data_IF_589401010563
#
_entry.id   IF_589401010563
#
_cell.length_a   1.000
_cell.length_b   1.000
_cell.length_c   1.000
_cell.angle_alpha   90.00
_cell.angle_beta   90.00
_cell.angle_gamma   90.00
#
_symmetry.space_group_name_H-M   'P 1'
#
loop_
_entity.id
_entity.type
_entity.pdbx_description
1 polymer ?
#
# COMPACT_ATOMS: atom_id res chain seq x y z
N UNK A 1 -6.98 7.17 -3.93
CA UNK A 1 -8.21 8.16 -4.47
C UNK A 1 -8.04 8.08 -5.82
N UNK A 2 -8.76 8.80 -6.43
CA UNK A 2 -8.70 9.36 -7.84
C UNK A 2 -7.13 9.93 -8.13
N UNK A 3 -6.63 9.60 -9.45
CA UNK A 3 -4.97 10.00 -9.91
C UNK A 3 -5.03 11.90 -9.92
N UNK A 4 -6.26 12.63 -10.24
CA UNK A 4 -6.55 14.13 -10.42
C UNK A 4 -6.27 14.24 -9.13
N UNK A 5 -6.65 14.35 -7.73
CA UNK A 5 -6.63 14.78 -6.38
C UNK A 5 -4.77 14.32 -5.77
N UNK A 6 -4.57 13.52 -6.44
CA UNK A 6 -2.44 13.15 -6.31
C UNK A 6 -1.90 13.64 -7.05
N UNK A 7 -1.87 14.18 -8.55
CA UNK A 7 -0.72 14.61 -9.77
C UNK A 7 -0.43 16.17 -8.84
N UNK A 8 -1.32 16.79 -8.00
CA UNK A 8 -0.85 18.03 -7.63
C UNK A 8 -0.45 18.27 -5.91
N UNK A 9 0.01 17.23 -5.69
CA UNK A 9 0.30 16.98 -4.30
C UNK A 9 1.92 17.48 -4.72
N UNK A 10 1.78 18.74 -3.84
CA UNK A 10 3.97 18.26 -3.80
C UNK A 10 4.30 17.79 -3.21
N UNK A 11 6.15 17.43 -3.53
CA UNK A 11 6.98 16.60 -2.60
C UNK A 11 8.05 17.65 -1.77
N UNK A 12 8.58 17.52 -0.85
CA UNK A 12 9.01 17.82 -0.18
C UNK A 12 9.82 16.71 0.17
N UNK A 13 10.56 16.09 -0.04
CA UNK A 13 11.74 15.16 0.03
C UNK A 13 12.67 15.02 1.54
N UNK A 14 12.38 14.70 2.55
CA UNK A 14 13.03 14.45 3.91
C UNK A 14 14.29 13.83 4.35
N UNK A 15 14.58 13.04 3.12
CA UNK A 15 16.38 12.37 2.69
C UNK A 15 16.21 10.80 3.89
N UNK A 16 14.79 10.91 4.74
CA UNK A 16 15.13 9.67 4.99
C UNK A 16 15.60 8.27 4.55
N UNK A 17 16.29 7.08 5.05
CA UNK A 17 16.26 6.08 4.25
C UNK A 17 15.76 5.17 3.64
N UNK A 18 15.88 3.92 2.83
CA UNK A 18 15.37 3.13 3.33
C UNK A 18 16.43 1.97 4.32
N UNK A 19 15.19 1.48 4.74
CA UNK A 19 16.30 -0.10 5.80
C UNK A 19 15.45 -1.29 5.82
N UNK A 20 16.64 -1.94 5.61
CA UNK A 20 15.79 -3.64 5.83
C UNK A 20 14.72 -3.66 6.82
N UNK A 21 13.98 -4.74 6.39
CA UNK A 21 12.68 -4.29 7.39
C UNK A 21 12.50 -5.87 8.00
N UNK A 22 13.40 -6.88 7.41
CA UNK A 22 13.18 -8.27 7.84
C UNK A 22 13.72 -8.80 9.36
N UNK A 23 14.48 -7.61 10.28
CA UNK A 23 14.90 -8.14 11.17
C UNK A 23 13.90 -7.57 12.37
N UNK A 24 12.49 -7.21 12.32
CA UNK A 24 11.46 -6.90 12.98
C UNK A 24 11.01 -7.91 12.71
N UNK A 25 11.19 -8.95 14.26
CA UNK A 25 10.28 -9.95 14.28
C UNK A 25 9.03 -9.96 14.91
N UNK A 26 9.00 -8.59 15.43
CA UNK A 26 7.35 -8.54 15.94
C UNK A 26 6.35 -9.08 14.60
N UNK A 27 6.80 -8.85 13.31
CA UNK A 27 6.31 -8.74 12.08
C UNK A 27 6.40 -10.02 11.15
N UNK A 28 5.41 -10.35 10.46
CA UNK A 28 6.12 -11.38 9.79
C UNK A 28 6.03 -11.26 8.18
N UNK A 29 7.24 -11.05 7.44
CA UNK A 29 7.64 -10.53 6.54
C UNK A 29 7.62 -11.64 5.86
N UNK A 30 6.54 -11.95 4.48
CA UNK A 30 6.09 -12.63 3.24
C UNK A 30 5.98 -12.16 1.98
N UNK A 31 6.86 -11.98 0.70
CA UNK A 31 6.37 -11.67 -0.03
C UNK A 31 4.82 -12.47 -0.98
N UNK A 32 4.00 -12.31 -1.24
CA UNK A 32 3.13 -12.52 -1.79
C UNK A 32 3.20 -12.54 -3.44
N UNK A 33 3.93 -11.99 -4.16
CA UNK A 33 4.85 -11.95 -5.07
C UNK A 33 6.26 -12.01 -5.28
N UNK A 34 7.15 -12.88 -6.61
CA UNK A 34 8.27 -13.26 -6.28
C UNK A 34 9.20 -11.85 -7.20
N UNK A 35 8.38 -10.85 -8.14
CA UNK A 35 8.83 -10.34 -8.65
C UNK A 35 9.96 -8.85 -8.07
N UNK A 36 10.03 -8.95 -6.99
CA UNK A 36 11.38 -7.62 -6.10
C UNK A 36 12.27 -9.08 -6.00
N UNK A 37 12.41 -10.19 -5.86
CA UNK A 37 12.95 -11.21 -5.85
C UNK A 37 14.63 -11.19 -6.66
N UNK A 38 14.54 -10.66 -7.61
CA UNK A 38 15.66 -11.00 -8.95
C UNK A 38 16.76 -9.56 -8.48
N UNK A 39 15.96 -8.73 -7.60
CA UNK A 39 16.71 -7.42 -7.11
C UNK A 39 17.49 -7.56 -5.91
N UNK A 40 16.18 -7.86 -5.23
CA UNK A 40 16.00 -7.93 -3.57
C UNK A 40 16.62 -8.73 -2.89
N UNK A 41 16.71 -10.05 -3.59
CA UNK A 41 16.08 -11.45 -2.98
C UNK A 41 14.62 -11.17 -1.81
N UNK A 42 14.63 -11.98 -1.19
CA UNK A 42 14.23 -12.18 -0.13
C UNK A 42 13.74 -10.42 0.97
N UNK A 43 14.58 -9.88 0.41
CA UNK A 43 14.76 -8.46 1.37
C UNK A 43 13.51 -7.82 1.05
N UNK A 44 12.84 -6.98 2.31
CA UNK A 44 11.98 -6.22 1.85
C UNK A 44 12.38 -4.77 2.84
N UNK A 45 12.19 -3.74 2.13
CA UNK A 45 12.70 -2.42 2.26
C UNK A 45 11.20 -1.43 2.30
N UNK A 46 11.74 -0.60 3.83
CA UNK A 46 10.83 0.59 3.59
C UNK A 46 11.27 1.38 4.28
N UNK A 47 10.97 2.65 3.87
CA UNK A 47 11.51 4.37 4.68
C UNK A 47 11.57 4.15 6.16
N UNK A 48 12.51 4.63 6.54
CA UNK A 48 13.15 3.93 8.58
C UNK A 48 12.02 4.85 9.23
N UNK A 49 11.08 5.82 8.81
CA UNK A 49 9.98 6.27 9.72
C UNK A 49 8.76 5.74 9.21
N UNK A 50 8.25 4.93 8.15
CA UNK A 50 7.41 3.90 8.03
C UNK A 50 7.57 2.90 8.70
N UNK A 51 8.81 1.83 8.67
CA UNK A 51 9.24 0.88 9.54
C UNK A 51 8.76 0.92 10.98
N UNK A 52 9.18 2.42 11.54
CA UNK A 52 9.02 2.37 12.87
C UNK A 52 7.22 2.87 13.58
N UNK A 53 6.51 3.01 12.10
CA UNK A 53 4.99 3.28 12.41
C UNK A 53 4.89 1.92 12.70
N UNK A 54 5.06 0.97 11.86
CA UNK A 54 4.65 -0.61 11.97
C UNK A 54 5.13 -1.13 12.86
N UNK A 55 6.07 -0.99 12.81
CA UNK A 55 6.54 -1.40 14.77
C UNK A 55 5.68 -0.93 15.85
N UNK A 56 5.24 0.57 15.58
CA UNK A 56 4.46 0.68 16.46
C UNK A 56 3.16 -0.08 17.16
N UNK A 57 2.41 -0.17 15.19
CA UNK A 57 1.19 -1.02 14.77
C UNK A 57 1.31 -2.07 15.64
N UNK A 58 2.16 -2.91 15.32
CA UNK A 58 2.23 -4.33 15.59
C UNK A 58 2.36 -4.10 17.48
N UNK A 59 2.97 -3.60 17.90
CA UNK A 59 2.98 -3.50 19.10
C UNK A 59 1.56 -3.49 19.99
N UNK A 60 0.57 -2.36 19.25
CA UNK A 60 -0.59 -2.31 19.19
C UNK A 60 -1.65 -3.02 19.12
N UNK A 61 -1.17 -4.03 18.00
CA UNK A 61 -1.84 -5.26 17.70
C UNK A 61 -1.76 -6.29 18.78
N UNK A 62 -0.28 -6.37 19.43
CA UNK A 62 -0.04 -7.13 20.62
C UNK A 62 -0.67 -6.93 21.89
N UNK A 63 -1.05 -5.58 22.39
CA UNK A 63 -1.68 -5.51 23.41
C UNK A 63 -2.96 -5.79 23.32
N UNK A 64 -3.57 -5.56 22.32
CA UNK A 64 -5.38 -6.01 22.04
C UNK A 64 -5.34 -7.56 22.07
N UNK A 65 -4.63 -8.23 21.20
CA UNK A 65 -4.47 -9.47 21.02
C UNK A 65 -3.21 -10.13 20.58
N UNK A 66 -2.74 -10.84 22.09
CA UNK A 66 -1.52 -10.83 22.56
C UNK A 66 -1.25 -12.20 21.50
N UNK A 67 -1.76 -13.02 20.67
CA UNK A 67 -1.06 -13.76 20.00
C UNK A 67 -0.97 -13.43 18.49
N UNK A 68 -1.84 -12.78 18.15
CA UNK A 68 -1.75 -11.67 16.64
C UNK A 68 -0.46 -11.34 16.76
N UNK A 69 -0.39 -11.41 15.19
CA UNK A 69 0.96 -10.39 14.49
C UNK A 69 0.75 -10.12 13.29
N UNK A 70 1.28 -8.72 12.93
CA UNK A 70 0.82 -7.86 11.50
C UNK A 70 2.02 -9.15 9.83
N UNK A 71 1.21 -9.64 9.07
CA UNK A 71 2.21 -9.86 8.16
C UNK A 71 1.92 -8.77 6.80
N UNK A 72 3.02 -8.85 6.21
CA UNK A 72 3.54 -8.03 5.30
C UNK A 72 4.01 -8.47 3.93
N UNK A 73 2.72 -8.32 3.44
CA UNK A 73 2.80 -9.17 1.52
C UNK A 73 3.41 -8.47 0.58
N UNK A 74 3.84 -6.78 0.97
CA UNK A 74 4.65 -6.23 0.08
C UNK A 74 4.68 -5.12 0.36
N UNK A 75 6.05 -4.42 0.36
CA UNK A 75 6.99 -2.95 0.68
C UNK A 75 7.08 -1.98 -0.42
N UNK A 76 8.55 -1.63 -0.42
CA UNK A 76 8.88 -0.90 -1.39
C UNK A 76 9.42 -1.73 -2.65
N UNK A 77 8.89 -0.98 -3.75
CA UNK A 77 8.75 -1.64 -5.41
C UNK A 77 9.58 -0.71 -5.86
N UNK A 78 10.40 -1.16 -7.11
CA UNK A 78 11.06 -0.56 -7.95
C UNK A 78 10.14 0.20 -8.77
N UNK A 79 10.77 1.26 -9.16
CA UNK A 79 9.96 1.87 -10.10
C UNK A 79 9.43 1.31 -11.69
N UNK A 80 10.09 0.50 -12.11
CA UNK A 80 10.21 -0.06 -13.49
C UNK A 80 9.39 -1.35 -13.55
N UNK A 81 9.09 -2.14 -11.81
CA UNK A 81 7.80 -3.20 -11.91
C UNK A 81 6.34 -2.23 -11.81
N UNK A 82 6.84 -1.31 -10.70
CA UNK A 82 5.45 -0.38 -10.97
C UNK A 82 5.01 0.58 -12.20
N UNK A 83 5.79 0.61 -13.01
CA UNK A 83 5.89 1.25 -14.59
C UNK A 83 4.98 0.00 -15.38
N UNK A 84 5.62 -1.29 -15.54
CA UNK A 84 5.50 -2.18 -16.06
C UNK A 84 3.68 -2.79 -15.81
N UNK A 85 3.33 -2.95 -14.13
CA UNK A 85 2.11 -3.31 -13.61
C UNK A 85 0.96 -2.28 -14.29
N UNK A 86 1.44 -0.62 -14.11
CA UNK A 86 0.44 0.54 -14.57
C UNK A 86 -0.08 0.43 -16.01
N UNK A 87 1.53 -0.07 -16.80
CA UNK A 87 0.95 0.37 -18.28
C UNK A 87 0.57 -1.13 -19.16
N UNK A 88 0.88 -2.40 -18.11
CA UNK A 88 -0.20 -3.04 -18.57
C UNK A 88 -1.62 -2.74 -18.48
N UNK A 89 -1.68 -2.13 -17.20
CA UNK A 89 -3.20 -2.68 -16.57
C UNK A 89 -3.85 -0.79 -17.82
N UNK A 90 -2.82 0.24 -18.03
CA UNK A 90 -3.70 1.21 -19.08
C UNK A 90 -3.78 0.79 -20.14
N UNK A 91 -2.82 -0.76 -20.80
CA UNK A 91 -3.15 -1.05 -22.30
C UNK A 91 -4.20 -1.77 -22.40
N UNK A 92 -4.95 -2.46 -21.25
CA UNK A 92 -6.00 -3.24 -21.45
C UNK A 92 -7.65 -2.21 -21.24
N UNK A 93 -7.07 -1.21 -20.21
CA UNK A 93 -7.83 -0.17 -20.40
C UNK A 93 -8.75 0.93 -21.47
N UNK A 94 -7.54 0.75 -22.46
CA UNK A 94 -7.62 1.66 -23.72
C UNK A 94 -8.14 0.83 -24.41
N UNK A 95 -8.05 -0.89 -23.98
CA UNK A 95 -8.90 -1.45 -26.00
C UNK A 95 -9.38 -1.81 -25.34
N UNK A 96 -10.18 -1.61 -24.16
CA UNK A 96 -12.05 -1.75 -23.63
C UNK A 96 -12.51 -0.61 -23.70
N UNK A 97 -12.07 0.85 -23.71
CA UNK A 97 -12.43 1.81 -23.35
C UNK A 97 -12.54 2.78 -24.87
N UNK A 98 -12.77 2.25 -25.96
CA UNK A 98 -11.55 3.15 -26.88
C UNK A 98 -12.51 4.59 -27.22
N UNK A 99 -13.62 4.84 -27.05
CA UNK A 99 -14.37 6.41 -26.64
C UNK A 99 -13.04 7.22 -26.07
N UNK A 100 -12.74 6.95 -24.62
CA UNK A 100 -12.50 7.89 -23.66
C UNK A 100 -11.25 8.64 -24.02
N UNK A 101 -11.14 9.55 -23.23
CA UNK A 101 -9.83 10.28 -22.85
C UNK A 101 -8.54 9.83 -22.29
N UNK A 102 -7.35 9.97 -22.69
CA UNK A 102 -6.45 9.20 -22.02
C UNK A 102 -6.62 9.33 -20.30
N UNK A 103 -6.66 10.80 -19.92
CA UNK A 103 -6.76 11.18 -18.66
C UNK A 103 -7.79 9.93 -17.93
N UNK A 104 -9.16 9.75 -18.53
CA UNK A 104 -10.35 8.57 -18.03
C UNK A 104 -9.78 7.74 -17.79
N UNK A 105 -8.76 7.25 -18.90
CA UNK A 105 -8.11 5.71 -19.08
C UNK A 105 -6.99 5.48 -18.39
N UNK A 106 -6.03 6.67 -17.31
CA UNK A 106 -5.51 6.89 -16.60
C UNK A 106 -6.32 6.85 -15.38
N UNK A 107 -7.07 7.69 -14.90
CA UNK A 107 -8.07 7.38 -13.89
C UNK A 107 -8.20 5.78 -13.76
N UNK A 108 -9.13 5.28 -14.37
CA UNK A 108 -9.89 3.74 -14.43
C UNK A 108 -8.24 2.67 -14.26
N UNK A 109 -7.29 2.97 -15.14
CA UNK A 109 -6.28 2.11 -14.25
C UNK A 109 -5.79 2.51 -12.83
N UNK A 110 -5.47 3.83 -12.76
CA UNK A 110 -4.89 4.17 -11.20
C UNK A 110 -5.83 3.52 -10.71
N UNK A 111 -7.15 3.56 -10.21
CA UNK A 111 -7.64 2.49 -9.33
C UNK A 111 -7.65 1.46 -9.23
N UNK A 112 -6.89 0.56 -10.17
CA UNK A 112 -6.00 -1.29 -10.20
C UNK A 112 -4.72 -0.98 -9.95
N UNK A 113 -4.01 -0.38 -9.88
CA UNK A 113 -2.54 0.37 -10.09
C UNK A 113 -2.10 1.71 -9.89
N UNK A 114 -1.65 2.34 -8.89
CA UNK A 114 -1.06 3.74 -8.74
C UNK A 114 -0.33 4.00 -9.92
N UNK A 115 -1.01 5.27 -10.64
CA UNK A 115 -0.03 5.32 -11.87
C UNK A 115 1.13 6.09 -11.32
N UNK A 116 1.97 5.53 -12.40
CA UNK A 116 3.84 5.44 -11.67
C UNK A 116 4.45 6.91 -11.03
N UNK A 117 4.01 8.01 -11.54
CA UNK A 117 4.02 9.40 -11.23
C UNK A 117 3.84 10.00 -9.63
N UNK A 118 2.78 8.97 -9.41
CA UNK A 118 1.63 9.49 -7.81
C UNK A 118 1.85 8.10 -6.69
N UNK A 119 2.25 6.88 -7.27
CA UNK A 119 2.51 5.65 -6.67
C UNK A 119 3.70 5.69 -4.88
N UNK A 120 2.95 5.29 -4.03
CA UNK A 120 3.09 5.35 -2.98
C UNK A 120 4.70 4.09 -2.82
N UNK A 121 4.49 2.86 -3.01
CA UNK A 121 5.41 1.54 -2.84
C UNK A 121 6.77 2.09 -3.34
N UNK A 122 6.61 2.78 -5.28
CA UNK A 122 8.32 3.31 -4.84
C UNK A 122 9.01 4.40 -3.89
N UNK A 123 8.24 5.10 -3.29
CA UNK A 123 8.50 6.02 -2.15
C UNK A 123 9.28 5.19 -1.00
N UNK A 124 9.15 3.96 -0.72
CA UNK A 124 9.48 3.39 0.60
C UNK A 124 8.30 3.69 1.54
N UNK A 125 7.41 4.43 1.57
CA UNK A 125 6.68 4.89 2.37
C UNK A 125 5.21 3.78 2.24
N UNK A 126 4.41 3.20 1.54
CA UNK A 126 3.61 2.56 1.71
C UNK A 126 3.96 0.77 1.63
N UNK A 127 2.98 0.39 2.13
CA UNK A 127 2.72 -1.46 2.48
C UNK A 127 1.33 -2.04 2.52
N UNK A 128 1.62 -3.03 1.97
CA UNK A 128 0.26 -4.22 2.31
C UNK A 128 0.48 -5.16 3.07
N UNK A 129 -0.61 -4.68 4.31
CA UNK A 129 -0.11 -5.29 5.48
C UNK A 129 -1.64 -6.22 6.01
N UNK A 130 -1.30 -7.35 6.17
CA UNK A 130 -3.15 -8.21 7.14
C UNK A 130 -2.27 -8.38 8.27
N UNK A 131 -3.35 -9.00 9.35
CA UNK A 131 -3.58 -9.99 10.61
C UNK A 131 -3.16 -11.16 10.09
N UNK A 132 -2.28 -12.03 10.46
CA UNK A 132 -1.95 -13.07 10.03
C UNK A 132 -3.21 -14.13 11.01
N UNK A 133 -3.82 -15.02 10.59
CA UNK A 133 -4.81 -15.96 11.17
C UNK A 133 -5.99 -15.47 11.40
N UNK A 134 -6.49 -13.96 10.95
CA UNK A 134 -8.10 -13.42 11.02
C UNK A 134 -7.92 -13.61 9.11
N UNK A 135 -9.56 -14.22 9.42
CA UNK A 135 -10.02 -14.06 8.06
C UNK A 135 -10.72 -12.42 7.73
N UNK A 136 -10.06 -12.11 6.70
CA UNK A 136 -10.15 -10.63 6.24
C UNK A 136 -11.25 -11.02 4.84
N UNK A 137 -12.18 -11.79 4.45
CA UNK A 137 -13.25 -11.93 3.60
C UNK A 137 -12.15 -12.17 1.90
N UNK A 138 -11.15 -12.29 2.15
CA UNK A 138 -10.27 -12.28 0.76
C UNK A 138 -8.99 -12.44 0.93
N UNK A 139 -7.97 -13.63 0.89
CA UNK A 139 -6.64 -13.58 0.05
C UNK A 139 -5.89 -12.39 0.54
N UNK A 140 -4.99 -11.48 0.70
CA UNK A 140 -3.52 -10.44 1.10
C UNK A 140 -3.38 -10.43 -0.72
N UNK A 141 -3.56 -9.12 -1.46
CA UNK A 141 -2.70 -8.80 -3.19
C UNK A 141 -3.79 -9.78 -3.83
N UNK A 142 -4.97 -10.17 -3.54
CA UNK A 142 -5.49 -10.76 -4.19
C UNK A 142 -7.01 -9.65 -5.27
N UNK A 143 -6.13 -8.80 -6.42
CA UNK A 143 -6.73 -8.12 -7.08
C UNK A 143 -8.24 -8.78 -7.81
N UNK A 144 -8.21 -10.00 -7.70
CA UNK A 144 -9.93 -10.10 -8.77
C UNK A 144 -10.47 -10.64 -7.85
N UNK A 145 -10.73 -10.27 -6.35
CA UNK A 145 -11.45 -10.73 -5.64
C UNK A 145 -12.59 -9.52 -5.31
N UNK A 146 -13.76 -10.10 -5.39
CA UNK A 146 -15.20 -8.81 -5.73
C UNK A 146 -14.93 -7.88 -3.69
N UNK A 147 -14.42 -8.86 -3.11
CA UNK A 147 -14.30 -8.49 -1.80
C UNK A 147 -12.92 -7.47 -1.44
N UNK A 148 -12.77 -7.17 -2.81
CA UNK A 148 -11.40 -6.35 -2.30
C UNK A 148 -11.51 -5.01 -1.85
N UNK A 149 -12.63 -4.11 -1.65
CA UNK A 149 -12.97 -2.99 -0.97
C UNK A 149 -12.85 -3.17 0.28
N UNK A 150 -12.23 -2.44 1.02
CA UNK A 150 -12.24 -2.26 2.25
C UNK A 150 -13.88 -2.63 3.32
N UNK A 151 -14.96 -1.62 2.64
CA UNK A 151 -16.32 -1.65 3.13
C UNK A 151 -17.29 -2.21 2.40
N UNK A 152 -16.68 -3.72 1.35
CA UNK A 152 -17.69 -4.01 0.73
C UNK A 152 -18.86 -4.40 1.39
N UNK A 153 -20.10 -4.76 1.21
CA UNK A 153 -21.52 -4.68 1.32
C UNK A 153 -21.64 -6.15 1.84
N UNK A 154 -21.18 -7.18 0.71
CA UNK A 154 -20.82 -8.32 1.27
C UNK A 154 -20.23 -9.57 2.20
N UNK A 155 -19.42 -8.39 3.35
CA UNK A 155 -18.60 -8.98 4.19
C UNK A 155 -19.39 -9.21 5.56
N UNK A 156 -18.36 -10.58 6.22
CA UNK A 156 -19.54 -10.87 7.70
C UNK A 156 -19.25 -9.96 8.35
N UNK A 157 -20.08 -9.86 9.69
CA UNK A 157 -19.54 -9.15 10.56
C UNK A 157 -18.24 -9.53 10.99
N UNK A 158 -17.35 -10.45 10.89
CA UNK A 158 -16.31 -11.05 11.67
C UNK A 158 -15.41 -9.82 10.70
N UNK A 159 -15.59 -10.48 9.76
CA UNK A 159 -14.49 -10.02 8.50
C UNK A 159 -14.63 -8.48 8.04
N UNK A 160 -15.47 -7.56 8.91
CA UNK A 160 -15.77 -6.39 8.58
C UNK A 160 -15.11 -6.18 9.86
N UNK A 161 -15.31 -6.09 11.32
CA UNK A 161 -14.66 -5.94 12.36
C UNK A 161 -13.27 -6.44 12.20
N UNK A 162 -12.68 -7.36 11.71
CA UNK A 162 -11.06 -7.64 10.93
C UNK A 162 -10.48 -6.20 10.48
N UNK A 163 -11.09 -6.28 8.94
CA UNK A 163 -10.96 -5.04 8.13
C UNK A 163 -10.59 -3.81 9.71
N UNK A 164 -11.54 -3.43 10.11
CA UNK A 164 -11.72 -2.26 10.61
C UNK A 164 -10.99 -2.41 11.95
N UNK A 165 -10.23 -3.38 12.49
CA UNK A 165 -9.45 -3.50 13.41
C UNK A 165 -7.70 -2.97 12.84
N UNK A 166 -7.64 -3.46 11.53
CA UNK A 166 -6.44 -3.10 11.08
C UNK A 166 -6.45 -2.25 10.60
N UNK A 167 -7.35 -1.18 10.07
CA UNK A 167 -7.70 -0.26 9.73
C UNK A 167 -7.38 0.89 10.96
N UNK A 168 -7.80 0.60 12.10
CA UNK A 168 -7.71 1.66 13.14
C UNK A 168 -6.49 1.39 13.73
N UNK A 169 -5.45 0.20 13.73
CA UNK A 169 -4.78 0.13 14.37
C UNK A 169 -3.32 0.96 13.45
N UNK A 170 -3.45 0.45 11.87
CA UNK A 170 -2.23 1.42 11.41
C UNK A 170 -2.71 3.20 11.03
N UNK A 171 -3.98 3.36 10.96
CA UNK A 171 -4.29 4.92 11.12
C UNK A 171 -4.07 5.43 12.22
N UNK A 172 -4.26 4.55 13.84
CA UNK A 172 -3.48 5.50 14.68
C UNK A 172 -1.78 5.70 14.84
N UNK A 173 -1.52 5.03 13.88
CA UNK A 173 0.30 5.20 13.92
C UNK A 173 0.75 6.27 12.49
N UNK A 174 -0.30 6.68 12.19
CA UNK A 174 -0.54 7.65 11.58
C UNK A 174 -0.01 7.22 9.68
N UNK A 175 -0.28 5.83 9.54
CA UNK A 175 -0.43 5.59 7.81
C UNK A 175 -1.93 5.90 7.63
N UNK A 176 -2.07 6.09 6.35
CA UNK A 176 -3.41 6.60 5.37
C UNK A 176 -4.08 5.30 4.93
N UNK A 177 -5.19 4.93 4.95
CA UNK A 177 -5.35 3.93 4.48
C UNK A 177 -6.32 4.25 2.83
N UNK A 178 -6.37 3.28 2.27
CA UNK A 178 -6.86 3.18 1.01
C UNK A 178 -7.86 2.30 0.51
N UNK A 179 -9.38 2.58 0.21
CA UNK A 179 -10.56 2.15 -0.04
C UNK A 179 -11.08 1.36 -0.43
N UNK A 180 -9.73 0.87 -1.36
CA UNK A 180 -9.82 0.12 -2.79
C UNK A 180 -9.29 -0.98 -2.76
N UNK A 181 -8.36 -0.95 -1.42
CA UNK A 181 -7.82 -2.54 -1.07
C UNK A 181 -7.67 -2.20 0.13
N UNK A 182 -7.92 -3.33 1.12
CA UNK A 182 -8.32 -3.24 2.22
C UNK A 182 -6.71 -3.65 3.08
N UNK A 183 -5.77 -4.12 2.20
CA UNK A 183 -4.28 -4.34 2.91
C UNK A 183 -3.55 -3.02 2.64
N UNK A 184 -3.93 -1.89 1.79
CA UNK A 184 -2.86 -0.98 1.56
C UNK A 184 -3.25 0.03 2.46
N UNK A 185 -1.69 0.96 2.72
CA UNK A 185 -1.95 2.04 3.74
C UNK A 185 -0.33 2.21 3.33
N UNK A 186 -0.50 3.67 3.34
CA UNK A 186 0.17 4.83 3.03
C UNK A 186 1.07 5.45 3.75
N UNK A 187 2.11 6.14 3.94
CA UNK A 187 3.01 7.22 4.76
C UNK A 187 3.91 7.71 3.86
N UNK A 188 3.76 9.06 4.01
CA UNK A 188 4.69 10.40 3.76
C UNK A 188 4.72 10.47 2.49
N UNK A 189 3.41 9.15 1.38
CA UNK A 189 3.81 9.84 0.05
C UNK A 189 2.33 10.85 -0.10
N UNK A 190 2.35 11.10 -1.56
CA UNK A 190 1.10 11.54 -1.78
C UNK A 190 -0.11 11.14 -1.57
N UNK A 191 -0.64 10.06 -1.88
CA UNK A 191 -1.71 9.64 -0.76
C UNK A 191 -1.90 10.15 0.79
N UNK A 192 -1.04 9.35 1.20
CA UNK A 192 -1.24 9.97 2.30
C UNK A 192 -0.91 11.59 2.86
N UNK A 193 -0.67 12.57 2.25
CA UNK A 193 -0.73 13.95 1.90
C UNK A 193 -2.00 14.38 1.59
N UNK A 194 -2.36 13.57 0.78
CA UNK A 194 -3.78 14.04 0.15
C UNK A 194 -5.01 13.26 1.46
N UNK A 195 -4.57 12.20 1.92
CA UNK A 195 -5.65 11.95 3.03
C UNK A 195 -5.55 12.54 4.43
N UNK A 196 -4.38 13.44 4.68
CA UNK A 196 -4.79 13.74 6.16
C UNK A 196 -4.50 15.28 5.49
N UNK A 197 -4.99 15.94 4.37
CA UNK A 197 -4.74 17.24 4.33
C UNK A 197 -3.44 18.05 4.68
N UNK A 198 -2.15 17.22 4.03
CA UNK A 198 -0.72 18.13 4.64
C UNK A 198 -0.78 18.95 3.22
N UNK A 199 0.45 19.50 3.46
CA UNK A 199 0.48 20.92 2.30
C UNK A 199 1.67 20.05 1.12
N UNK A 200 2.05 18.99 2.02
CA UNK A 200 3.02 17.78 0.92
C UNK A 200 3.39 16.79 1.43
N UNK A 201 3.51 15.75 -0.03
CA UNK A 201 3.99 14.35 0.28
C UNK A 201 5.92 14.86 1.11
N UNK A 202 6.34 14.12 1.87
CA UNK A 202 7.44 14.26 2.64
C UNK A 202 8.72 13.39 1.82
N UNK A 203 8.11 12.32 1.01
CA UNK A 203 8.59 11.09 0.74
C UNK A 203 8.30 11.22 -1.18
N UNK A 204 9.62 11.19 -2.08
CA UNK A 204 9.92 11.22 -3.04
C UNK A 204 9.94 9.21 -3.61
N UNK A 205 9.62 9.21 -4.81
CA UNK A 205 10.04 8.02 -5.25
C UNK A 205 11.83 7.66 -5.25
N UNK A 206 12.29 6.75 -4.80
CA UNK A 206 13.80 6.69 -4.74
C UNK A 206 14.22 5.10 -5.73
N UNK A 207 15.13 5.22 -6.20
CA UNK A 207 15.82 3.87 -6.80
C UNK A 207 17.17 3.98 -5.54
N UNK A 208 16.80 2.28 -5.35
CA UNK A 208 17.64 1.37 -4.47
C UNK A 208 18.76 0.63 -5.23
N UNK A 209 19.52 1.50 -5.19
CA UNK A 209 21.29 1.21 -5.85
C UNK A 209 22.23 0.42 -4.72
#
# INVERSE_FOLDING_TARGET
MPYRSLVHVLILECGEPLVVCNEAREILWQYEKDDMKPYLGDLMLLRKGALQRLRKAARLLKKLHPEARLSVAYAYRLRLIQERYFWNQFKKFREQYLNESELEIRERAHMFCASPDVAGHPTGGAVDVTISGFDMGSAIADFNSPLIRTFHPDLTAEQRANRELLRWIMMKVGFAPFDGEWWHFSFGDREWAAYYGKPCAIYSQIDYH
#
